data_IF_318535666835
#
_entry.id   IF_318535666835
#
_cell.length_a   1.000
_cell.length_b   1.000
_cell.length_c   1.000
_cell.angle_alpha   90.00
_cell.angle_beta   90.00
_cell.angle_gamma   90.00
#
_symmetry.space_group_name_H-M   'P 1'
#
loop_
_entity.id
_entity.type
_entity.pdbx_description
1 polymer ?
#
# COMPACT_ATOMS: atom_id res chain seq x y z
N UNK A 1 -6.87 -7.88 -6.77
CA UNK A 1 -6.24 -7.66 -5.53
C UNK A 1 -5.64 -6.77 -4.86
N UNK A 2 -5.28 -6.26 -3.74
CA UNK A 2 -4.63 -5.05 -3.48
C UNK A 2 -3.29 -4.83 -2.91
N UNK A 3 -2.40 -3.99 -3.16
CA UNK A 3 -1.13 -4.68 -2.88
C UNK A 3 -0.33 -2.89 -2.18
N UNK A 4 0.48 -2.99 -1.48
CA UNK A 4 1.02 -1.62 -0.89
C UNK A 4 2.16 -1.94 -1.50
N UNK A 5 2.45 -0.46 -1.96
CA UNK A 5 3.88 -0.09 -2.33
C UNK A 5 4.60 1.05 -1.06
N UNK A 6 5.67 0.68 -0.95
CA UNK A 6 6.62 1.21 0.12
C UNK A 6 7.74 1.75 -0.77
N UNK A 7 7.91 3.11 -0.85
CA UNK A 7 8.94 3.44 -1.94
C UNK A 7 9.65 4.86 -1.03
N UNK A 8 10.80 4.85 -0.82
CA UNK A 8 11.79 5.25 -0.30
C UNK A 8 13.15 6.27 -1.49
N UNK A 9 12.97 7.60 -1.63
CA UNK A 9 13.49 8.34 -2.33
C UNK A 9 15.34 7.63 -2.49
N UNK A 10 16.10 8.36 -3.12
CA UNK A 10 17.29 8.27 -2.96
C UNK A 10 17.88 9.38 -2.18
N UNK A 11 18.77 9.17 -1.27
CA UNK A 11 19.39 10.42 -0.84
C UNK A 11 19.82 11.41 -1.71
N UNK A 12 19.32 12.87 -1.34
CA UNK A 12 19.98 13.68 -2.20
C UNK A 12 19.02 15.06 -2.16
N UNK A 13 19.04 15.90 -2.69
CA UNK A 13 17.84 17.52 -2.76
C UNK A 13 16.44 17.04 -3.33
N UNK A 14 16.05 15.72 -3.70
CA UNK A 14 14.83 14.93 -4.41
C UNK A 14 14.46 16.41 -5.48
N UNK A 15 15.96 16.62 -6.69
CA UNK A 15 15.79 17.15 -7.96
C UNK A 15 15.45 15.81 -8.88
N UNK A 16 15.49 14.67 -9.13
CA UNK A 16 15.13 13.53 -9.92
C UNK A 16 13.41 13.41 -9.90
N UNK A 17 13.08 13.38 -8.67
CA UNK A 17 11.63 13.20 -8.52
C UNK A 17 11.16 14.62 -8.71
N UNK A 18 11.46 16.01 -8.75
CA UNK A 18 10.84 16.95 -9.27
C UNK A 18 10.85 17.02 -10.64
N UNK A 19 12.02 16.58 -11.29
CA UNK A 19 12.09 16.67 -12.57
C UNK A 19 10.92 15.81 -13.43
N UNK A 20 10.68 14.87 -12.96
CA UNK A 20 9.45 13.70 -13.34
C UNK A 20 7.97 14.07 -13.24
N UNK A 21 7.68 14.71 -11.57
CA UNK A 21 7.14 15.29 -11.05
C UNK A 21 5.63 15.28 -12.05
N UNK A 22 5.36 15.84 -12.80
CA UNK A 22 4.81 16.43 -13.92
C UNK A 22 3.86 14.45 -14.77
N UNK A 23 4.91 14.41 -15.14
CA UNK A 23 4.65 13.56 -15.92
C UNK A 23 4.02 12.02 -14.86
N UNK A 24 4.45 12.03 -13.82
CA UNK A 24 4.00 11.11 -12.61
C UNK A 24 2.80 11.19 -12.39
N UNK A 25 2.49 12.63 -12.09
CA UNK A 25 1.15 12.67 -11.89
C UNK A 25 0.09 12.38 -13.32
N UNK A 26 0.03 12.66 -14.67
CA UNK A 26 -0.60 12.62 -15.48
C UNK A 26 -0.83 11.31 -15.56
N UNK A 27 0.25 10.29 -15.33
CA UNK A 27 0.14 8.64 -15.07
C UNK A 27 -0.80 8.43 -13.67
N UNK A 28 -0.98 8.81 -12.57
CA UNK A 28 -1.63 8.62 -11.71
C UNK A 28 -3.22 9.14 -11.88
N UNK A 29 -3.23 10.25 -12.39
CA UNK A 29 -4.58 10.58 -13.05
C UNK A 29 -5.22 9.59 -14.08
N UNK A 30 -4.70 9.19 -15.07
CA UNK A 30 -5.06 8.04 -15.74
C UNK A 30 -5.58 7.49 -15.31
N UNK A 31 -4.75 6.49 -13.93
CA UNK A 31 -5.34 5.39 -13.22
C UNK A 31 -5.88 5.43 -12.17
N UNK A 32 -6.62 6.49 -12.03
CA UNK A 32 -6.88 7.56 -10.06
C UNK A 32 -7.87 6.36 -9.97
N UNK A 33 -8.78 5.40 -10.72
CA UNK A 33 -9.98 4.49 -10.71
C UNK A 33 -9.12 3.13 -9.65
N UNK A 34 -7.82 3.05 -9.72
CA UNK A 34 -7.11 2.00 -9.21
C UNK A 34 -6.79 2.27 -7.74
N UNK A 35 -6.77 3.49 -7.62
CA UNK A 35 -5.74 3.86 -6.17
C UNK A 35 -6.80 4.14 -4.85
N UNK A 36 -6.78 3.06 -3.78
CA UNK A 36 -7.42 3.64 -2.43
C UNK A 36 -6.55 4.45 -1.97
N UNK A 37 -5.30 4.53 -1.69
CA UNK A 37 -4.44 6.00 -1.57
C UNK A 37 -3.14 5.73 -1.94
N UNK A 38 -2.71 7.26 -2.34
CA UNK A 38 -1.44 7.45 -2.28
C UNK A 38 -0.99 8.52 -2.37
N UNK A 39 0.21 8.69 -1.40
CA UNK A 39 0.94 10.16 -1.20
C UNK A 39 2.19 10.10 -0.71
N UNK A 40 2.90 11.40 -0.41
CA UNK A 40 4.42 11.42 -0.22
C UNK A 40 4.87 11.14 1.12
N UNK A 41 5.41 10.02 1.17
CA UNK A 41 6.21 10.16 2.63
C UNK A 41 6.96 11.22 3.47
N UNK A 42 6.59 11.66 4.42
CA UNK A 42 7.17 13.40 4.56
C UNK A 42 8.34 13.06 5.53
N UNK A 43 9.51 14.00 5.35
CA UNK A 43 10.47 14.16 6.17
C UNK A 43 9.44 15.10 7.44
N UNK A 44 10.57 15.39 8.87
CA UNK A 44 10.19 16.20 9.52
C UNK A 44 10.28 17.23 9.36
N UNK A 45 10.70 17.80 8.23
CA UNK A 45 10.46 19.32 7.24
C UNK A 45 9.51 19.39 6.53
N UNK A 46 8.97 18.65 6.14
CA UNK A 46 7.27 18.02 5.43
C UNK A 46 7.93 17.89 3.81
N UNK A 47 9.01 17.60 3.54
CA UNK A 47 9.49 17.45 2.30
C UNK A 47 9.01 15.69 2.23
N UNK A 48 8.80 15.44 0.81
CA UNK A 48 9.00 13.98 0.47
C UNK A 48 10.52 13.74 0.49
N UNK A 49 10.40 12.22 1.65
CA UNK A 49 11.39 11.38 1.22
C UNK A 49 10.74 9.91 0.60
N UNK A 50 10.05 9.98 0.15
CA UNK A 50 9.15 8.33 -0.63
C UNK A 50 7.67 8.78 -0.80
N UNK A 51 7.43 7.50 -1.48
CA UNK A 51 5.83 7.20 -2.09
C UNK A 51 5.58 6.49 -0.94
N UNK A 52 4.32 6.28 -0.23
CA UNK A 52 2.95 4.97 -0.35
C UNK A 52 2.21 4.76 -0.88
N UNK A 53 1.78 3.86 -1.79
CA UNK A 53 0.52 3.57 -2.75
C UNK A 53 -0.03 2.41 -1.89
N UNK A 54 -1.58 2.30 -2.19
CA UNK A 54 -2.27 1.46 -1.79
C UNK A 54 -3.21 1.32 -3.23
N UNK A 55 -3.11 0.10 -4.01
CA UNK A 55 -3.59 0.07 -5.15
C UNK A 55 -4.17 -1.25 -5.47
N UNK A 56 -5.39 -1.24 -6.20
CA UNK A 56 -5.93 -2.56 -7.04
C UNK A 56 -5.90 -3.01 -8.23
N UNK A 57 -5.24 -3.98 -8.65
CA UNK A 57 -4.93 -4.77 -9.44
C UNK A 57 -5.70 -6.23 -9.48
N UNK A 58 -5.90 -6.77 -10.33
CA UNK A 58 -5.92 -8.22 -11.27
C UNK A 58 -4.94 -8.74 -10.20
N UNK A 59 -3.72 -8.77 -10.53
CA UNK A 59 -2.75 -9.21 -9.94
C UNK A 59 -1.38 -8.48 -10.53
N UNK A 60 -0.23 -9.30 -9.70
CA UNK A 60 1.19 -8.73 -9.51
C UNK A 60 1.15 -8.25 -11.01
N UNK A 61 0.96 -9.15 -12.12
CA UNK A 61 1.66 -8.84 -13.09
C UNK A 61 1.01 -7.63 -14.01
N UNK A 62 -0.20 -7.57 -13.63
CA UNK A 62 -0.89 -5.95 -14.04
C UNK A 62 -0.10 -4.47 -12.98
N UNK A 63 0.25 -4.86 -11.91
CA UNK A 63 0.83 -4.00 -11.18
C UNK A 63 2.08 -3.14 -11.59
N UNK A 64 3.09 -4.43 -11.56
CA UNK A 64 4.35 -4.18 -12.64
C UNK A 64 4.00 -3.50 -13.77
N UNK A 65 3.20 -3.95 -14.53
CA UNK A 65 2.60 -2.93 -15.97
C UNK A 65 2.49 -1.51 -15.90
N UNK A 66 1.90 -1.21 -14.73
CA UNK A 66 1.33 0.03 -14.37
C UNK A 66 2.41 1.28 -14.13
N UNK A 67 3.28 0.25 -13.02
CA UNK A 67 4.72 0.82 -12.51
C UNK A 67 5.52 1.09 -13.20
N UNK A 68 5.99 -0.07 -14.70
CA UNK A 68 6.91 0.40 -15.68
C UNK A 68 6.25 1.56 -16.52
N UNK A 69 5.30 2.05 -16.49
CA UNK A 69 4.54 3.42 -17.06
C UNK A 69 5.04 4.45 -16.18
N UNK A 70 5.18 4.28 -15.16
CA UNK A 70 4.97 5.53 -13.89
C UNK A 70 6.82 6.19 -13.52
N UNK A 71 7.00 7.21 -14.25
CA UNK A 71 8.27 7.53 -14.86
C UNK A 71 9.14 7.60 -13.01
N UNK A 72 8.25 7.54 -11.84
CA UNK A 72 8.69 7.42 -10.76
C UNK A 72 9.52 6.22 -10.37
N UNK A 73 9.11 5.35 -10.53
CA UNK A 73 9.77 3.94 -10.49
C UNK A 73 11.40 3.65 -11.86
N UNK A 74 11.37 4.41 -13.21
CA UNK A 74 12.00 4.40 -13.39
C UNK A 74 13.27 5.35 -14.14
N UNK A 75 12.85 6.99 -13.89
CA UNK A 75 13.40 8.18 -13.76
C UNK A 75 14.83 7.91 -12.78
N UNK A 76 14.78 6.96 -11.67
CA UNK A 76 15.65 6.49 -10.23
C UNK A 76 15.51 7.45 -9.33
N UNK A 77 14.10 7.86 -9.31
CA UNK A 77 13.83 8.56 -8.23
C UNK A 77 13.70 7.57 -6.66
N UNK A 78 13.77 6.36 -6.86
CA UNK A 78 13.62 5.25 -5.71
C UNK A 78 15.26 4.90 -5.44
N UNK A 79 15.72 4.87 -3.91
CA UNK A 79 16.20 3.73 -3.48
C UNK A 79 16.48 2.78 -3.93
N UNK A 80 14.68 2.73 -2.94
CA UNK A 80 14.22 0.68 -2.64
C UNK A 80 12.86 1.12 -3.01
N UNK A 81 12.06 -0.04 -3.14
CA UNK A 81 10.58 -0.07 -3.59
C UNK A 81 10.13 -1.28 -3.05
N UNK A 82 9.53 -1.66 -2.76
CA UNK A 82 9.05 -3.14 -1.43
C UNK A 82 7.84 -2.93 -2.06
N UNK A 83 7.01 -3.87 -2.47
CA UNK A 83 5.73 -4.29 -2.76
C UNK A 83 5.04 -5.49 -2.36
N UNK A 84 3.99 -5.31 -1.42
CA UNK A 84 3.38 -6.66 -0.74
C UNK A 84 1.54 -6.71 -1.13
N UNK A 85 1.46 -7.67 -1.41
CA UNK A 85 -0.31 -8.17 -1.45
C UNK A 85 -0.60 -7.81 0.34
N UNK A 86 -1.92 -7.21 -0.08
CA UNK A 86 -2.50 -6.17 0.89
C UNK A 86 -4.09 -6.57 1.05
N UNK A 87 -4.83 -6.13 2.03
CA UNK A 87 -6.37 -6.36 2.21
C UNK A 87 -6.64 -5.27 2.99
N UNK A 88 -7.64 -4.22 2.32
CA UNK A 88 -8.18 -3.10 3.17
C UNK A 88 -8.89 -3.63 4.67
N UNK A 89 -8.60 -3.25 5.68
CA UNK A 89 -9.61 -3.89 6.92
C UNK A 89 -10.33 -2.81 6.78
N UNK A 90 -9.70 -1.38 7.07
CA UNK A 90 -10.43 -0.14 7.55
C UNK A 90 -10.01 0.64 6.35
N UNK A 91 -11.25 1.90 6.10
CA UNK A 91 -12.52 1.29 6.22
C UNK A 91 -12.94 0.43 5.70
N UNK A 92 -14.49 0.01 6.69
CA UNK A 92 -15.13 -0.96 5.93
C UNK A 92 -15.68 -0.87 4.69
N UNK A 93 -15.36 -2.09 3.97
CA UNK A 93 -15.69 -2.15 2.52
C UNK A 93 -17.39 -2.39 2.44
N UNK A 94 -17.81 -3.03 4.04
CA UNK A 94 -18.93 -3.56 3.75
C UNK A 94 -19.57 -3.31 5.66
N UNK A 95 -20.58 -2.50 5.90
CA UNK A 95 -20.84 -2.21 7.17
C UNK A 95 -21.28 -3.85 8.39
N UNK A 96 -20.12 -3.51 8.71
CA UNK A 96 -20.12 -4.65 10.25
C UNK A 96 -19.12 -5.62 9.78
N UNK A 97 -18.21 -5.84 9.01
CA UNK A 97 -17.63 -6.70 8.41
C UNK A 97 -16.40 -7.01 9.07
N UNK A 98 -16.42 -5.86 10.45
CA UNK A 98 -15.01 -5.75 11.48
C UNK A 98 -15.44 -6.21 12.85
N UNK A 99 -16.80 -6.30 12.87
CA UNK A 99 -17.96 -6.64 14.21
C UNK A 99 -17.73 -8.18 14.08
N UNK A 100 -18.25 -8.91 12.44
CA UNK A 100 -18.31 -9.90 12.41
C UNK A 100 -16.68 -11.19 12.39
N UNK A 101 -15.63 -10.08 11.74
CA UNK A 101 -14.28 -10.36 12.03
C UNK A 101 -13.96 -10.35 13.74
N UNK A 102 -14.30 -9.56 14.46
CA UNK A 102 -14.09 -9.47 15.86
C UNK A 102 -14.75 -10.59 16.32
N UNK A 103 -16.20 -11.05 16.27
CA UNK A 103 -16.82 -11.69 16.85
C UNK A 103 -16.31 -13.62 16.46
N UNK A 104 -15.46 -13.68 14.88
CA UNK A 104 -14.94 -15.53 14.73
C UNK A 104 -13.73 -15.38 15.64
N UNK A 105 -12.84 -13.99 15.54
CA UNK A 105 -11.54 -14.25 16.36
C UNK A 105 -11.94 -14.14 17.81
N UNK A 106 -12.68 -13.47 18.85
CA UNK A 106 -13.23 -14.43 20.09
C UNK A 106 -13.58 -16.08 20.32
N UNK A 107 -14.12 -15.86 19.12
CA UNK A 107 -14.74 -17.84 19.38
C UNK A 107 -13.54 -17.98 19.22
N UNK A 108 -12.75 -18.22 18.24
CA UNK A 108 -11.72 -19.18 17.89
C UNK A 108 -10.27 -19.18 19.36
N UNK A 109 -10.79 -18.15 20.28
CA UNK A 109 -9.70 -17.61 20.69
C UNK A 109 -10.74 -18.83 22.24
N UNK A 110 -11.70 -18.62 22.36
CA UNK A 110 -12.34 -19.36 23.48
C UNK A 110 -12.46 -20.60 23.54
N UNK A 111 -12.09 -21.17 21.59
CA UNK A 111 -12.70 -22.71 21.74
C UNK A 111 -10.92 -23.24 21.93
N UNK A 112 -9.82 -22.65 21.05
CA UNK A 112 -8.33 -22.74 21.89
C UNK A 112 -7.89 -23.13 22.97
N UNK A 113 -8.24 -21.78 24.02
CA UNK A 113 -8.49 -22.12 25.32
C UNK A 113 -9.11 -23.03 26.01
N UNK A 114 -10.73 -23.61 25.87
CA UNK A 114 -11.01 -24.83 25.66
C UNK A 114 -10.10 -26.30 26.07
N UNK A 115 -9.64 -26.39 24.00
CA UNK A 115 -8.76 -27.47 23.96
C UNK A 115 -7.01 -27.52 24.65
N UNK A 116 -6.81 -26.22 25.01
CA UNK A 116 -5.38 -25.88 26.45
C UNK A 116 -5.84 -26.67 27.54
N UNK A 117 -7.02 -26.75 27.44
CA UNK A 117 -7.36 -27.33 29.80
C UNK A 117 -6.56 -28.73 29.52
N UNK A 118 -5.82 -29.11 31.16
CA UNK A 118 -5.90 -30.64 31.10
C UNK A 118 -7.00 -31.34 31.55
N UNK A 119 -6.99 -32.15 30.51
CA UNK A 119 -7.83 -33.04 30.88
C UNK A 119 -8.26 -33.85 32.77
N UNK A 120 -8.69 -33.87 33.21
CA UNK A 120 -9.16 -34.24 34.53
C UNK A 120 -9.48 -35.41 34.79
#
# INVERSE_FOLDING_TARGET
MEFVIYALDKPGDGQPRQQVRAAHLRVAMAHAEHFIFAGPLLGEDGHPRGSLYVLRFEDRAALDAYMAQDPYFSAGVYESVTVWPSRQVVPEALPGALQAELERQLAADADRAQATAPSR
#
